data_IF_183124362542
#
_entry.id   IF_183124362542
#
_cell.length_a   1.000
_cell.length_b   1.000
_cell.length_c   1.000
_cell.angle_alpha   90.00
_cell.angle_beta   90.00
_cell.angle_gamma   90.00
#
_symmetry.space_group_name_H-M   'P 1'
#
loop_
_entity.id
_entity.type
_entity.pdbx_description
1 polymer ?
#
# COMPACT_ATOMS: atom_id res chain seq x y z
N UNK A 1 4.57 -18.94 -8.64
CA UNK A 1 5.27 -17.37 -8.82
C UNK A 1 5.56 -16.82 -7.45
N UNK A 2 7.13 -16.04 -7.59
CA UNK A 2 7.63 -15.68 -6.50
C UNK A 2 7.51 -14.04 -6.86
N UNK A 3 6.48 -14.04 -6.30
CA UNK A 3 6.13 -12.22 -6.48
C UNK A 3 6.68 -11.69 -5.50
N UNK A 4 7.26 -12.25 -4.63
CA UNK A 4 8.03 -11.12 -3.77
C UNK A 4 9.26 -10.19 -4.44
N UNK A 5 9.78 -10.93 -5.19
CA UNK A 5 10.67 -10.37 -6.02
C UNK A 5 10.15 -9.16 -6.73
N UNK A 6 9.01 -8.69 -6.66
CA UNK A 6 8.34 -7.54 -7.71
C UNK A 6 7.93 -6.21 -6.21
N UNK A 7 8.16 -6.65 -5.09
CA UNK A 7 7.59 -5.89 -4.21
C UNK A 7 9.32 -5.55 -3.30
N UNK A 8 8.80 -3.78 -3.56
CA UNK A 8 10.30 -3.21 -3.26
C UNK A 8 9.94 -2.85 -1.64
N UNK A 9 11.52 -2.59 -0.64
CA UNK A 9 11.34 -1.53 0.43
C UNK A 9 11.45 0.00 0.03
N UNK A 10 10.40 0.74 0.23
CA UNK A 10 10.50 2.01 -0.10
C UNK A 10 10.95 2.71 0.83
N UNK A 11 12.41 3.19 0.55
CA UNK A 11 13.38 4.23 0.95
C UNK A 11 13.17 5.76 0.57
N UNK A 12 13.37 6.44 1.67
CA UNK A 12 13.75 8.10 1.71
C UNK A 12 15.14 8.51 2.58
N UNK A 13 16.00 8.88 2.07
CA UNK A 13 16.48 9.62 3.02
C UNK A 13 17.59 7.86 3.96
N UNK A 14 17.73 6.74 2.99
CA UNK A 14 18.06 5.97 4.08
C UNK A 14 17.33 5.21 4.70
N UNK A 15 15.77 5.86 5.19
CA UNK A 15 14.94 5.27 5.94
C UNK A 15 13.87 4.27 4.99
N UNK A 16 13.86 3.23 5.94
CA UNK A 16 12.37 2.35 5.26
C UNK A 16 11.63 3.29 5.79
N UNK A 17 10.59 3.40 4.63
CA UNK A 17 8.93 3.97 5.19
C UNK A 17 8.03 3.47 4.78
N UNK A 18 8.24 2.23 3.68
CA UNK A 18 7.11 1.28 3.77
C UNK A 18 7.85 0.45 2.38
N UNK A 19 6.42 -0.06 1.78
CA UNK A 19 6.45 -0.50 0.40
C UNK A 19 5.93 -0.18 -0.76
N UNK A 20 6.73 -0.49 -2.34
CA UNK A 20 6.30 -0.32 -3.32
C UNK A 20 6.02 -1.35 -3.66
N UNK A 21 5.24 -1.91 -5.10
CA UNK A 21 4.52 -2.75 -5.77
C UNK A 21 5.48 -2.49 -7.40
N UNK A 22 5.85 -3.04 -7.62
CA UNK A 22 6.69 -3.11 -9.31
C UNK A 22 4.97 -3.14 -10.07
N UNK A 23 4.46 -2.65 -11.08
CA UNK A 23 3.06 -3.06 -11.49
C UNK A 23 3.25 -2.82 -13.16
N UNK A 24 4.56 -2.53 -13.50
CA UNK A 24 5.10 -2.40 -14.84
C UNK A 24 6.57 -2.54 -15.02
N UNK A 25 7.52 -2.59 -16.03
CA UNK A 25 8.76 -2.69 -15.66
C UNK A 25 9.33 -1.66 -15.92
N UNK A 26 8.34 -0.38 -15.95
CA UNK A 26 9.09 1.41 -15.91
C UNK A 26 7.96 2.39 -14.60
N UNK A 27 7.20 0.91 -13.71
CA UNK A 27 6.40 1.52 -12.85
C UNK A 27 6.28 0.99 -11.93
N UNK A 28 5.88 1.56 -10.41
CA UNK A 28 5.83 1.08 -9.20
C UNK A 28 4.74 1.87 -8.27
N UNK A 29 3.90 1.09 -7.32
CA UNK A 29 3.03 2.20 -7.21
C UNK A 29 3.41 1.71 -5.43
N UNK A 30 2.90 2.88 -4.79
CA UNK A 30 3.53 3.01 -3.30
C UNK A 30 1.97 3.65 -2.43
N UNK A 31 1.97 3.85 -0.96
CA UNK A 31 0.60 4.43 -0.62
C UNK A 31 1.38 6.62 -0.07
N UNK A 32 0.37 6.77 -0.73
CA UNK A 32 0.38 8.47 -0.74
C UNK A 32 0.93 9.09 0.13
N UNK A 33 0.71 8.45 1.12
CA UNK A 33 1.08 9.16 2.80
C UNK A 33 2.53 8.50 3.38
N UNK A 34 3.09 7.80 2.23
CA UNK A 34 4.53 7.88 2.81
C UNK A 34 5.25 8.40 2.06
N UNK A 35 4.98 9.41 1.40
CA UNK A 35 5.56 10.45 0.59
C UNK A 35 5.39 12.09 1.12
N UNK A 36 5.79 12.58 1.73
CA UNK A 36 5.61 13.75 2.33
C UNK A 36 6.17 14.91 1.54
N UNK A 37 5.61 15.99 1.58
CA UNK A 37 5.78 17.35 0.30
C UNK A 37 6.45 17.52 0.27
N UNK A 38 7.11 17.93 -0.91
CA UNK A 38 8.44 17.98 -1.30
C UNK A 38 9.82 17.08 -1.73
N UNK A 39 9.29 15.63 -1.52
CA UNK A 39 9.77 14.65 -2.18
C UNK A 39 9.24 14.07 -3.39
N UNK A 40 10.54 14.23 -3.97
CA UNK A 40 10.44 13.63 -5.49
C UNK A 40 11.27 12.42 -6.06
N UNK A 41 12.22 12.16 -5.25
CA UNK A 41 13.07 11.38 -5.65
C UNK A 41 13.23 10.17 -4.71
N UNK A 42 12.71 9.29 -4.88
CA UNK A 42 12.97 7.93 -3.59
C UNK A 42 13.65 6.94 -4.19
N UNK A 43 14.17 5.94 -3.05
CA UNK A 43 15.46 4.68 -3.81
C UNK A 43 14.05 3.29 -3.23
N UNK A 44 13.96 2.34 -4.12
CA UNK A 44 13.55 1.28 -4.08
C UNK A 44 14.50 0.14 -4.37
N UNK A 45 14.44 -0.85 -2.87
CA UNK A 45 15.12 -1.56 -3.06
C UNK A 45 14.30 -3.16 -3.36
N UNK A 46 14.27 -3.37 -4.03
CA UNK A 46 14.42 -5.25 -4.54
C UNK A 46 14.76 -6.24 -3.84
N UNK A 47 14.49 -7.88 -3.51
CA UNK A 47 14.97 -8.42 -3.24
C UNK A 47 16.17 -8.71 -3.52
N UNK A 48 16.31 -8.90 -5.24
CA UNK A 48 17.30 -9.23 -5.99
C UNK A 48 18.27 -8.22 -6.73
N UNK A 49 17.91 -7.50 -6.58
CA UNK A 49 18.55 -6.11 -7.66
C UNK A 49 19.27 -5.10 -6.47
N UNK A 50 20.21 -4.53 -6.96
CA UNK A 50 20.88 -3.53 -6.64
C UNK A 50 19.27 -2.36 -5.96
N UNK A 51 19.51 -1.46 -5.39
CA UNK A 51 18.59 -0.38 -4.84
C UNK A 51 18.50 0.56 -6.54
N UNK A 52 17.26 0.78 -6.59
CA UNK A 52 16.83 1.32 -7.53
C UNK A 52 16.59 3.04 -7.56
N UNK A 53 16.75 4.20 -8.31
CA UNK A 53 16.29 5.55 -8.03
C UNK A 53 14.41 5.42 -8.72
N UNK A 54 13.84 5.85 -8.31
CA UNK A 54 12.85 6.20 -8.82
C UNK A 54 12.42 8.14 -8.73
N UNK A 55 11.83 8.24 -9.41
CA UNK A 55 11.03 9.91 -9.62
C UNK A 55 9.54 9.70 -9.29
N UNK A 56 8.85 10.36 -8.48
CA UNK A 56 7.40 10.55 -8.13
C UNK A 56 6.85 11.16 -9.68
N UNK A 57 6.36 10.55 -9.85
CA UNK A 57 5.64 11.48 -10.70
C UNK A 57 3.88 11.90 -11.09
N UNK A 58 2.92 11.15 -9.91
CA UNK A 58 1.84 11.63 -9.53
C UNK A 58 1.09 10.79 -8.10
N UNK A 59 0.51 11.55 -7.37
CA UNK A 59 -0.27 11.24 -6.12
C UNK A 59 -1.75 11.44 -5.88
N UNK A 60 -2.71 10.70 -5.79
CA UNK A 60 -4.01 11.14 -5.55
C UNK A 60 -3.92 10.72 -4.23
N UNK A 61 -3.99 12.16 -3.61
CA UNK A 61 -4.31 11.54 -1.87
C UNK A 61 -5.62 11.12 -1.49
N UNK A 62 -6.84 10.98 -2.54
CA UNK A 62 -7.94 10.62 -1.75
C UNK A 62 -8.53 9.04 -1.68
N UNK A 63 -7.06 8.59 -2.97
CA UNK A 63 -7.20 6.94 -2.92
C UNK A 63 -5.93 6.39 -2.44
N UNK A 64 -4.82 7.54 -1.67
CA UNK A 64 -3.79 7.24 -0.88
C UNK A 64 -2.84 6.43 -1.73
N UNK A 65 -2.73 6.30 -3.02
CA UNK A 65 -2.02 5.75 -3.64
C UNK A 65 -0.61 7.10 -4.28
N UNK A 66 0.41 6.37 -4.95
CA UNK A 66 1.48 7.30 -5.45
C UNK A 66 2.27 6.38 -6.74
N UNK A 67 1.86 7.23 -7.72
CA UNK A 67 2.73 6.67 -9.19
C UNK A 67 4.26 6.97 -8.89
N UNK A 68 5.17 5.92 -9.19
CA UNK A 68 7.06 5.92 -9.00
C UNK A 68 6.92 5.66 -10.76
N UNK A 69 8.19 6.25 -11.30
CA UNK A 69 8.90 6.08 -12.55
C UNK A 69 10.31 5.59 -12.46
N UNK A 70 10.56 4.34 -12.58
CA UNK A 70 12.15 3.52 -12.14
C UNK A 70 12.72 4.44 -13.12
N UNK A 71 14.17 4.85 -12.80
CA UNK A 71 15.24 5.59 -13.84
C UNK A 71 15.76 4.55 -14.83
N UNK A 72 15.27 3.26 -14.27
CA UNK A 72 15.83 2.01 -15.63
C UNK A 72 14.44 1.00 -15.33
N UNK A 73 14.13 0.61 -16.33
CA UNK A 73 13.41 -0.20 -16.23
C UNK A 73 13.71 -1.63 -15.37
N UNK A 74 12.85 -2.98 -15.63
CA UNK A 74 13.61 -3.95 -14.99
C UNK A 74 12.97 -4.93 -15.62
N UNK A 75 13.48 -5.50 -16.74
CA UNK A 75 13.01 -6.63 -17.52
C UNK A 75 13.15 -7.81 -16.61
N UNK A 76 13.91 -7.87 -15.80
CA UNK A 76 14.41 -9.31 -15.06
C UNK A 76 13.33 -9.25 -13.87
N UNK A 77 12.93 -8.64 -13.51
CA UNK A 77 11.58 -8.97 -12.80
C UNK A 77 9.85 -9.00 -13.56
N UNK A 78 9.06 -9.90 -13.34
CA UNK A 78 8.09 -9.79 -13.16
C UNK A 78 6.79 -8.92 -12.84
N UNK A 79 6.18 -7.78 -13.40
CA UNK A 79 5.72 -6.90 -12.68
C UNK A 79 4.20 -7.75 -12.24
N UNK A 80 3.51 -7.15 -10.85
CA UNK A 80 2.99 -7.71 -10.32
C UNK A 80 1.05 -7.11 -11.34
N UNK A 81 0.82 -8.23 -11.53
CA UNK A 81 -0.77 -8.11 -12.44
C UNK A 81 -2.21 -7.67 -12.12
N UNK A 82 -2.97 -5.78 -12.36
CA UNK A 82 -3.49 -5.58 -11.96
C UNK A 82 -4.99 -6.25 -12.56
N UNK A 83 -5.72 -6.74 -11.66
CA UNK A 83 -6.77 -7.01 -11.63
C UNK A 83 -7.90 -6.26 -12.33
N UNK A 84 -8.48 -6.83 -13.22
CA UNK A 84 -9.82 -5.83 -13.66
C UNK A 84 -11.11 -6.73 -13.14
N UNK A 85 -10.74 -8.07 -12.31
CA UNK A 85 -11.85 -8.81 -11.28
C UNK A 85 -12.41 -8.08 -10.76
N UNK A 86 -13.71 -7.96 -10.31
CA UNK A 86 -14.32 -7.97 -9.24
C UNK A 86 -13.85 -8.48 -8.31
N UNK A 87 -13.69 -8.62 -6.85
CA UNK A 87 -13.19 -9.50 -5.96
C UNK A 87 -14.94 -10.32 -5.78
N UNK A 88 -14.79 -12.09 -5.28
CA UNK A 88 -15.91 -12.54 -5.26
C UNK A 88 -16.06 -12.79 -3.28
N UNK A 89 -17.17 -13.29 -2.95
CA UNK A 89 -17.24 -13.66 -1.58
C UNK A 89 -16.29 -14.68 -1.57
N UNK A 90 -15.83 -15.00 -0.05
CA UNK A 90 -14.67 -16.35 0.25
C UNK A 90 -13.60 -16.12 -0.47
N UNK A 91 -13.18 -14.76 -1.75
CA UNK A 91 -12.42 -14.68 -2.50
C UNK A 91 -10.86 -15.03 -1.15
N UNK A 92 -9.57 -15.55 -1.11
CA UNK A 92 -8.71 -15.62 -0.38
C UNK A 92 -7.66 -14.78 -1.02
N UNK A 93 -7.13 -13.62 0.19
CA UNK A 93 -6.36 -12.97 -0.53
C UNK A 93 -4.65 -13.00 0.19
N UNK A 94 -3.90 -12.08 0.05
CA UNK A 94 -2.15 -12.72 0.61
C UNK A 94 -1.82 -10.87 0.27
N UNK A 95 -1.79 -10.19 1.66
CA UNK A 95 -0.64 -9.03 1.22
C UNK A 95 0.78 -8.88 1.60
N UNK A 96 1.54 -8.81 0.91
CA UNK A 96 3.04 -8.91 0.98
C UNK A 96 3.59 -7.41 1.38
N UNK A 97 4.47 -7.32 2.45
CA UNK A 97 4.94 -6.13 2.66
C UNK A 97 6.10 -5.60 3.37
N UNK A 98 6.75 -4.39 3.33
CA UNK A 98 8.00 -4.00 4.33
C UNK A 98 7.13 -2.95 5.30
N UNK A 99 6.94 -3.11 6.28
CA UNK A 99 6.78 -2.06 7.23
C UNK A 99 7.76 -1.67 8.12
N UNK A 100 7.69 0.00 7.70
CA UNK A 100 8.30 1.12 7.78
C UNK A 100 9.23 1.63 9.82
N UNK A 101 7.88 0.69 10.14
CA UNK A 101 7.74 0.91 11.83
C UNK A 101 8.50 0.13 12.10
N UNK A 102 9.10 -1.03 11.81
CA UNK A 102 9.36 -2.52 12.20
C UNK A 102 10.78 -3.12 11.55
N UNK A 103 11.38 -2.54 11.07
CA UNK A 103 12.35 -2.86 10.09
C UNK A 103 13.07 -4.20 10.65
N UNK A 104 13.83 -4.04 12.20
CA UNK A 104 14.58 -4.58 12.87
C UNK A 104 13.96 -6.66 12.82
N UNK A 105 12.48 -6.27 12.58
CA UNK A 105 11.68 -8.16 13.14
C UNK A 105 11.59 -8.36 11.80
N UNK A 106 11.97 -7.66 10.84
CA UNK A 106 11.12 -8.51 9.12
C UNK A 106 12.27 -8.03 7.75
N UNK A 107 13.26 -8.85 8.22
CA UNK A 107 14.40 -8.37 6.75
C UNK A 107 13.81 -8.55 5.28
N UNK A 108 13.17 -9.80 5.67
CA UNK A 108 12.39 -10.62 4.34
C UNK A 108 11.02 -10.12 4.13
N UNK A 109 10.31 -9.20 4.83
CA UNK A 109 8.98 -8.54 5.04
C UNK A 109 7.74 -9.34 5.55
N UNK A 110 7.28 -9.17 5.63
CA UNK A 110 5.49 -9.94 6.28
C UNK A 110 4.55 -10.15 5.03
N UNK A 111 4.05 -10.94 5.28
CA UNK A 111 3.21 -11.96 4.29
C UNK A 111 1.27 -11.82 5.39
N UNK A 112 0.71 -11.17 4.94
CA UNK A 112 -1.05 -11.64 6.21
C UNK A 112 -1.64 -12.28 4.70
N UNK A 113 -1.97 -13.25 5.37
CA UNK A 113 -3.32 -13.49 4.76
C UNK A 113 -5.21 -13.77 5.13
N UNK A 114 -5.69 -13.86 4.64
CA UNK A 114 -7.32 -13.83 4.80
C UNK A 114 -8.06 -14.46 4.00
N UNK A 115 -9.44 -14.09 3.81
CA UNK A 115 -10.76 -14.21 3.19
C UNK A 115 -11.35 -13.46 3.17
N UNK A 116 -12.42 -12.78 1.92
CA UNK A 116 -13.03 -12.17 1.89
C UNK A 116 -14.51 -12.81 2.57
N UNK A 117 -15.13 -12.28 3.69
CA UNK A 117 -15.83 -13.05 4.21
C UNK A 117 -17.32 -12.28 4.31
N UNK A 118 -17.75 -11.21 3.43
CA UNK A 118 -18.83 -10.84 3.31
C UNK A 118 -18.72 -9.36 2.20
N UNK A 119 -19.48 -9.12 1.29
CA UNK A 119 -19.51 -8.16 0.19
C UNK A 119 -20.95 -7.08 0.88
N UNK A 120 -20.79 -6.63 2.27
CA UNK A 120 -21.72 -5.94 2.69
C UNK A 120 -20.98 -4.50 2.10
N UNK A 121 -20.86 -4.38 1.02
CA UNK A 121 -21.26 -2.79 -0.05
C UNK A 121 -22.22 -2.62 0.51
N UNK A 122 -22.15 -1.72 1.80
CA UNK A 122 -23.18 0.20 1.72
C UNK A 122 -21.64 0.73 1.62
N UNK A 123 -21.38 1.68 0.30
CA UNK A 123 -20.77 2.86 -0.20
C UNK A 123 -21.64 3.34 0.44
N UNK A 124 -22.15 3.96 2.05
CA UNK A 124 -22.31 4.71 2.93
C UNK A 124 -21.43 5.22 3.68
N UNK A 125 -20.94 6.39 3.66
CA UNK A 125 -20.17 7.13 4.16
C UNK A 125 -20.19 7.25 5.35
N UNK A 126 -18.42 6.65 5.84
CA UNK A 126 -17.36 6.68 6.74
C UNK A 126 -16.29 6.31 6.41
N UNK A 127 -15.59 7.12 5.25
CA UNK A 127 -14.08 7.38 6.16
C UNK A 127 -13.87 8.78 6.97
N UNK A 128 -14.09 8.45 8.23
CA UNK A 128 -13.80 9.57 9.52
C UNK A 128 -12.27 8.47 10.09
N UNK A 129 -11.93 8.58 9.17
CA UNK A 129 -10.30 8.58 10.35
C UNK A 129 -9.90 9.98 10.81
N UNK A 130 -10.70 10.30 11.63
CA UNK A 130 -10.46 11.61 12.92
C UNK A 130 -9.41 11.08 13.80
N UNK A 131 -8.07 11.87 13.65
CA UNK A 131 -6.63 11.84 14.44
C UNK A 131 -7.79 12.93 15.40
N UNK A 132 -7.55 12.76 17.16
CA UNK A 132 -8.65 13.13 18.02
C UNK A 132 -9.06 14.46 18.27
N UNK A 133 -9.85 14.78 18.95
CA UNK A 133 -10.09 15.90 19.98
C UNK A 133 -11.29 15.03 20.93
N UNK A 134 -11.38 15.16 22.11
CA UNK A 134 -12.19 14.64 22.86
C UNK A 134 -13.12 15.44 23.16
N UNK A 135 -14.92 15.32 23.08
CA UNK A 135 -15.75 16.09 24.09
C UNK A 135 -17.26 16.57 22.96
N UNK A 136 -18.10 15.16 24.21
CA UNK A 136 -19.41 15.89 23.83
C UNK A 136 -20.30 15.16 22.60
N UNK A 137 -21.30 14.29 23.00
CA UNK A 137 -22.10 14.05 22.62
C UNK A 137 -22.53 12.30 22.99
N UNK A 138 -23.97 11.65 23.43
CA UNK A 138 -24.14 10.68 24.19
C UNK A 138 -24.13 10.06 23.10
N UNK A 139 -24.25 8.30 23.52
CA UNK A 139 -24.45 7.53 22.39
C UNK A 139 -25.96 7.27 21.62
N UNK A 140 -26.45 7.05 21.16
CA UNK A 140 -28.14 6.51 20.80
C UNK A 140 -28.24 5.40 21.12
N UNK A 141 -29.25 5.80 22.73
CA UNK A 141 -29.93 4.08 23.41
C UNK A 141 -30.76 3.59 22.11
N UNK A 142 -30.71 2.04 22.11
CA UNK A 142 -31.68 1.04 21.68
C UNK A 142 -32.61 1.56 22.31
N UNK A 143 -33.45 1.77 21.57
CA UNK A 143 -35.10 1.63 21.95
C UNK A 143 -36.05 2.82 21.07
N UNK A 144 -36.82 2.59 20.20
CA UNK A 144 -38.09 1.87 20.36
C UNK A 144 -39.18 1.21 19.06
N UNK A 145 -39.61 0.15 19.04
CA UNK A 145 -40.49 -0.50 18.13
C UNK A 145 -41.90 0.72 18.08
N UNK A 146 -42.37 1.00 17.33
CA UNK A 146 -43.70 0.97 16.40
C UNK A 146 -44.23 0.35 15.36
#
# INVERSE_FOLDING_TARGET
MNYQNSIAKFIINNELIGTAWLIDHQFAITAAHCIDDGIENVTLSFPTLSPILATLIDKDTLLDVALLKLEQPQSDLKPLEISKRPNSAFDKWLAHGYPGAVIDRFGAGISIGGEILNFDIQFKDQCHWRRGNPLWLPAPTNRDFS
#
